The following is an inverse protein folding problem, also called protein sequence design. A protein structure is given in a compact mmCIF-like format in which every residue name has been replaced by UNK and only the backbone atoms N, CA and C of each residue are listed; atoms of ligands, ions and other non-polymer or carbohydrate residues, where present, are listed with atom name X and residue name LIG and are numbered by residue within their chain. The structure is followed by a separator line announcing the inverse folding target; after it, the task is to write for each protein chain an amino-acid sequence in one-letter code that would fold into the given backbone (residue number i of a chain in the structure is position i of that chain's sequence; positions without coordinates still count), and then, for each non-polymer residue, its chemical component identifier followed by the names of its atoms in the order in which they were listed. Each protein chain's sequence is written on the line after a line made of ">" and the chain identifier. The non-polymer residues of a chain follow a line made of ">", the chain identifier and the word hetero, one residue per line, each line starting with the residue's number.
data_IF_639138299624
#
_entry.id   IF_639138299624
#
_cell.length_a   1.000
_cell.length_b   1.000
_cell.length_c   1.000
_cell.angle_alpha   90.00
_cell.angle_beta   90.00
_cell.angle_gamma   90.00
#
_symmetry.space_group_name_H-M   'P 1'
#
loop_
_entity.id
_entity.type
_entity.pdbx_description
1 polymer ?
#
# COMPACT_ATOMS: atom_id res chain seq x y z
N UNK A 1 -9.80 -10.99 35.00
CA UNK A 1 -10.87 -10.65 33.67
C UNK A 1 -9.60 -9.80 32.82
N UNK A 2 -9.30 -10.79 31.86
CA UNK A 2 -8.17 -10.19 30.38
C UNK A 2 -9.11 -9.38 29.72
N UNK A 3 -8.59 -8.58 29.85
CA UNK A 3 -8.66 -7.11 28.76
C UNK A 3 -7.58 -7.11 27.47
N UNK A 4 -7.99 -7.60 26.08
CA UNK A 4 -7.27 -7.72 25.10
C UNK A 4 -7.47 -5.95 24.57
N UNK A 5 -6.12 -5.46 24.49
CA UNK A 5 -5.80 -4.01 23.87
C UNK A 5 -6.76 -4.19 22.38
N UNK A 6 -7.62 -3.21 21.84
CA UNK A 6 -7.83 -3.23 20.53
C UNK A 6 -6.30 -3.44 19.87
N UNK A 7 -5.05 -2.78 20.16
CA UNK A 7 -3.73 -3.03 19.64
C UNK A 7 -2.93 -4.14 19.37
N UNK A 8 -3.34 -5.04 20.06
CA UNK A 8 -2.95 -6.58 20.32
C UNK A 8 -3.36 -7.60 19.05
N UNK A 9 -5.22 -7.05 19.38
CA UNK A 9 -5.82 -7.56 18.09
C UNK A 9 -5.20 -6.87 16.59
N UNK A 10 -5.04 -6.14 16.83
CA UNK A 10 -4.88 -5.38 15.31
C UNK A 10 -3.57 -6.12 15.03
N UNK A 11 -2.34 -6.47 15.60
CA UNK A 11 -1.11 -6.21 15.54
C UNK A 11 -1.15 -8.20 14.85
N UNK A 12 -1.61 -8.98 15.94
CA UNK A 12 -2.24 -10.18 15.38
C UNK A 12 -2.85 -10.55 14.25
N UNK A 13 -3.82 -9.33 13.97
CA UNK A 13 -4.31 -9.91 12.76
C UNK A 13 -3.70 -9.45 11.63
N UNK A 14 -2.62 -8.34 11.55
CA UNK A 14 -1.78 -8.02 10.34
C UNK A 14 -0.40 -9.14 10.27
N UNK A 15 -0.54 -9.68 11.57
CA UNK A 15 1.04 -10.94 11.13
C UNK A 15 0.44 -11.97 10.32
N UNK A 16 -0.79 -12.51 10.67
CA UNK A 16 -1.93 -13.30 10.36
C UNK A 16 -1.91 -13.15 8.59
N UNK A 17 -2.35 -11.88 8.03
CA UNK A 17 -2.64 -11.58 6.86
C UNK A 17 -0.97 -11.23 5.71
N UNK A 18 -0.06 -11.01 6.79
CA UNK A 18 0.94 -10.91 6.12
C UNK A 18 2.17 -12.18 5.76
N UNK A 19 1.69 -12.83 6.08
CA UNK A 19 2.11 -14.55 5.93
C UNK A 19 2.31 -14.91 3.99
N UNK A 20 3.01 -14.87 3.83
CA UNK A 20 3.69 -15.32 2.20
C UNK A 20 3.64 -13.88 1.57
N UNK A 21 3.68 -12.47 1.79
CA UNK A 21 3.27 -11.79 1.30
C UNK A 21 4.88 -10.73 1.45
N UNK A 22 5.18 -10.46 0.11
CA UNK A 22 6.37 -9.49 -0.15
C UNK A 22 6.39 -7.83 0.19
N UNK A 23 6.56 -7.42 1.00
CA UNK A 23 6.31 -6.31 2.14
C UNK A 23 7.53 -5.62 2.36
N UNK A 24 7.28 -4.08 1.45
CA UNK A 24 8.46 -3.26 1.19
C UNK A 24 8.03 -2.01 2.03
N UNK A 25 8.43 -2.10 3.30
CA UNK A 25 8.61 -1.16 4.44
C UNK A 25 9.14 0.08 4.14
N UNK A 26 8.75 1.26 4.42
CA UNK A 26 9.47 2.98 4.05
C UNK A 26 9.17 3.39 2.99
N UNK A 27 8.52 2.27 1.88
CA UNK A 27 8.46 2.27 0.59
C UNK A 27 6.92 3.06 0.44
N UNK A 28 7.44 4.64 0.12
CA UNK A 28 6.22 5.75 0.38
C UNK A 28 5.89 5.66 -1.35
N UNK A 29 4.74 5.61 -1.97
CA UNK A 29 3.82 5.45 -3.31
C UNK A 29 3.40 6.88 -3.36
N UNK A 30 3.78 7.85 -4.10
CA UNK A 30 3.78 9.00 -4.94
C UNK A 30 2.86 9.36 -5.80
N UNK A 31 3.04 8.52 -6.59
CA UNK A 31 1.75 8.07 -8.07
C UNK A 31 1.90 7.27 -8.54
N UNK A 32 1.53 6.83 -9.88
CA UNK A 32 1.48 6.02 -10.65
C UNK A 32 1.30 6.56 -12.21
N UNK A 33 1.72 5.81 -12.82
CA UNK A 33 1.38 5.53 -14.71
C UNK A 33 1.15 4.83 -15.44
N UNK A 34 -0.32 4.47 -15.54
CA UNK A 34 -0.85 3.60 -16.61
C UNK A 34 -0.56 3.70 -18.01
N UNK A 35 -0.22 2.42 -18.53
CA UNK A 35 -0.07 2.03 -20.40
C UNK A 35 -0.60 1.12 -20.72
N UNK A 36 -0.45 0.58 -21.85
CA UNK A 36 -1.69 -0.80 -22.07
C UNK A 36 -1.21 -2.05 -21.96
N UNK A 37 -0.04 -2.38 -21.27
CA UNK A 37 0.60 -3.46 -20.60
C UNK A 37 0.17 -3.65 -19.13
N UNK A 38 -0.46 -2.33 -18.27
CA UNK A 38 -0.54 -2.45 -17.06
C UNK A 38 0.22 -0.97 -15.99
N UNK A 39 0.19 -1.36 -14.86
CA UNK A 39 0.40 0.17 -14.05
C UNK A 39 1.73 0.49 -13.22
N UNK A 40 2.45 1.42 -13.22
CA UNK A 40 3.45 1.31 -12.81
C UNK A 40 3.11 2.30 -11.51
N UNK A 41 3.72 1.61 -10.21
CA UNK A 41 3.98 2.95 -9.17
C UNK A 41 4.90 3.09 -8.83
N UNK A 42 4.97 4.90 -8.51
CA UNK A 42 6.37 5.43 -8.49
C UNK A 42 6.30 5.69 -6.83
N UNK A 43 8.09 5.42 -6.76
CA UNK A 43 8.01 5.90 -5.17
C UNK A 43 8.92 6.77 -4.51
N UNK A 44 9.00 7.37 -3.69
CA UNK A 44 9.48 8.86 -3.26
C UNK A 44 11.20 8.71 -3.54
N UNK A 45 11.53 7.29 -3.39
CA UNK A 45 13.12 7.10 -3.46
C UNK A 45 13.79 7.19 -5.16
N UNK A 46 12.37 7.44 -6.11
CA UNK A 46 12.73 7.38 -7.47
C UNK A 46 12.77 5.85 -7.93
N UNK A 47 12.51 5.05 -7.43
CA UNK A 47 12.18 3.50 -8.04
C UNK A 47 10.69 3.37 -7.99
N UNK A 48 10.39 2.59 -8.99
CA UNK A 48 9.13 2.25 -9.33
C UNK A 48 9.11 0.44 -9.61
N UNK A 49 7.85 0.57 -9.59
CA UNK A 49 7.22 -1.09 -9.67
C UNK A 49 6.42 -1.47 -10.38
N UNK A 50 6.10 -2.41 -11.23
CA UNK A 50 5.36 -2.62 -12.35
C UNK A 50 4.59 -4.03 -12.12
N UNK A 51 2.91 -3.69 -12.08
CA UNK A 51 1.78 -4.53 -11.91
C UNK A 51 0.88 -4.47 -13.18
N UNK A 52 -0.11 -5.88 -12.92
CA UNK A 52 -1.41 -5.76 -13.45
C UNK A 52 -2.42 -4.75 -13.04
N UNK A 53 -2.28 -4.51 -11.73
CA UNK A 53 -3.45 -3.44 -10.94
C UNK A 53 -2.68 -3.32 -9.75
N UNK A 54 -3.07 -1.72 -9.52
CA UNK A 54 -2.58 -0.77 -8.57
C UNK A 54 -3.86 -1.02 -7.42
N UNK A 55 -3.77 -1.02 -6.37
CA UNK A 55 -4.67 -1.12 -5.14
C UNK A 55 -4.32 0.25 -4.21
N UNK A 56 -5.05 1.69 -4.17
CA UNK A 56 -5.05 2.62 -3.48
C UNK A 56 -5.69 2.19 -2.12
N UNK A 57 -4.91 2.36 -1.45
CA UNK A 57 -4.86 1.43 0.27
C UNK A 57 -4.27 2.68 0.89
N UNK A 58 -3.58 3.80 0.92
CA UNK A 58 -3.09 4.74 1.53
C UNK A 58 -3.88 5.83 1.89
N UNK A 59 -5.08 5.85 2.54
CA UNK A 59 -6.03 6.37 3.20
C UNK A 59 -6.38 7.77 2.23
N UNK A 60 -6.53 8.29 3.68
CA UNK A 60 -7.11 9.66 3.36
C UNK A 60 -6.94 11.18 2.81
N UNK A 61 -5.23 10.89 2.79
CA UNK A 61 -4.08 11.60 2.02
C UNK A 61 -3.65 11.09 1.10
N UNK A 62 -4.39 10.68 0.56
CA UNK A 62 -3.85 9.35 -0.43
C UNK A 62 -3.34 10.25 -1.93
N UNK A 63 -2.03 10.33 -2.54
CA UNK A 63 -1.88 11.05 -3.20
C UNK A 63 -2.03 9.96 -4.73
N UNK A 64 -2.68 8.80 -4.65
CA UNK A 64 -3.04 8.48 -5.88
C UNK A 64 -4.63 8.95 -6.75
N UNK A 65 -5.63 8.77 -5.01
CA UNK A 65 -6.78 9.28 -5.19
C UNK A 65 -6.81 10.82 -5.89
N UNK A 66 -5.90 11.38 -5.64
CA UNK A 66 -5.60 13.01 -5.73
C UNK A 66 -5.43 13.17 -7.46
N UNK A 67 -4.35 11.72 -7.80
CA UNK A 67 -3.95 12.13 -9.23
C UNK A 67 -4.93 11.75 -10.32
N UNK A 68 -5.82 10.76 -9.66
CA UNK A 68 -6.90 10.30 -10.12
C UNK A 68 -7.76 11.84 -10.52
N UNK A 69 -8.37 12.21 -9.98
CA UNK A 69 -9.01 13.71 -10.02
C UNK A 69 -8.54 14.69 -10.38
N UNK A 70 -7.11 14.29 -11.16
CA UNK A 70 -6.50 15.88 -11.99
C UNK A 70 -6.26 15.61 -13.54
#
# INVERSE_FOLDING_TARGET
>A
MFYLKLQDIKDRLRDLLLEGIDVNWGKKCIGYHEDEDGVWAIFEDGTRERGDLLIGADGIHSPIRKQKNS
#
